data_IF_536615796911
#
_entry.id   IF_536615796911
#
_cell.length_a   1.000
_cell.length_b   1.000
_cell.length_c   1.000
_cell.angle_alpha   90.00
_cell.angle_beta   90.00
_cell.angle_gamma   90.00
#
_symmetry.space_group_name_H-M   'P 1'
#
loop_
_entity.id
_entity.type
_entity.pdbx_description
1 polymer ?
#
# COMPACT_ATOMS: atom_id res chain seq x y z
N UNK A 1 24.73 -13.29 -81.83
CA UNK A 1 24.19 -14.64 -80.67
C UNK A 1 23.00 -14.74 -80.41
N UNK A 2 21.91 -15.51 -82.25
CA UNK A 2 21.15 -15.24 -81.49
C UNK A 2 20.79 -16.91 -80.48
N UNK A 3 20.19 -16.61 -79.65
CA UNK A 3 19.25 -17.83 -78.91
C UNK A 3 18.56 -18.06 -79.52
N UNK A 4 18.23 -19.70 -79.68
CA UNK A 4 17.08 -20.52 -80.39
C UNK A 4 15.89 -20.58 -79.57
N UNK A 5 14.60 -20.80 -79.84
CA UNK A 5 13.80 -20.57 -79.47
C UNK A 5 13.23 -21.63 -78.25
N UNK A 6 14.06 -22.76 -78.29
CA UNK A 6 14.00 -23.62 -76.90
C UNK A 6 14.96 -23.24 -76.25
N UNK A 7 16.12 -22.73 -76.55
CA UNK A 7 17.10 -21.71 -74.88
C UNK A 7 15.86 -20.55 -74.31
N UNK A 8 14.68 -19.79 -75.28
CA UNK A 8 14.27 -19.10 -74.63
C UNK A 8 13.22 -19.34 -73.63
N UNK A 9 12.76 -20.65 -74.19
CA UNK A 9 11.44 -21.14 -73.30
C UNK A 9 12.18 -22.09 -72.33
N UNK A 10 13.42 -22.56 -71.81
CA UNK A 10 14.03 -23.14 -71.00
C UNK A 10 14.73 -21.69 -70.32
N UNK A 11 15.04 -20.95 -70.74
CA UNK A 11 15.10 -19.41 -69.83
C UNK A 11 13.77 -19.22 -69.14
N UNK A 12 12.80 -19.07 -69.98
CA UNK A 12 11.24 -18.46 -68.96
C UNK A 12 11.19 -19.11 -67.92
N UNK A 13 10.88 -20.62 -68.66
CA UNK A 13 10.46 -21.50 -67.32
C UNK A 13 11.32 -21.76 -66.21
N UNK A 14 12.55 -21.65 -66.93
CA UNK A 14 13.61 -21.21 -65.03
C UNK A 14 13.29 -19.85 -64.38
N UNK A 15 12.82 -18.84 -65.30
CA UNK A 15 12.50 -17.59 -64.18
C UNK A 15 11.20 -17.73 -63.32
N UNK A 16 10.23 -18.25 -63.86
CA UNK A 16 9.14 -18.48 -63.88
C UNK A 16 9.10 -19.70 -62.19
N UNK A 17 9.47 -20.86 -62.36
CA UNK A 17 10.14 -21.53 -61.49
C UNK A 17 11.26 -20.92 -60.30
N UNK A 18 12.07 -19.69 -60.35
CA UNK A 18 12.60 -19.35 -59.89
C UNK A 18 11.66 -18.01 -58.95
N UNK A 19 10.57 -17.24 -59.43
CA UNK A 19 9.27 -16.32 -59.26
C UNK A 19 8.91 -16.99 -58.11
N UNK A 20 8.48 -18.35 -58.34
CA UNK A 20 7.63 -18.99 -57.96
C UNK A 20 7.80 -19.69 -56.20
N UNK A 21 9.33 -19.84 -56.35
CA UNK A 21 9.68 -20.37 -55.32
C UNK A 21 10.18 -18.90 -54.04
N UNK A 22 10.41 -18.04 -54.80
CA UNK A 22 10.31 -16.73 -54.31
C UNK A 22 8.91 -16.31 -53.72
N UNK A 23 7.89 -16.60 -54.51
CA UNK A 23 6.41 -16.27 -53.50
C UNK A 23 6.28 -17.05 -52.55
N UNK A 24 6.85 -18.33 -52.58
CA UNK A 24 6.60 -19.61 -51.34
C UNK A 24 7.26 -19.20 -50.49
N UNK A 25 8.34 -18.64 -50.67
CA UNK A 25 9.77 -18.13 -49.34
C UNK A 25 8.90 -17.21 -48.79
N UNK A 26 8.18 -15.66 -49.52
CA UNK A 26 7.61 -14.90 -48.82
C UNK A 26 6.48 -15.36 -48.59
N UNK A 27 5.68 -16.10 -48.47
CA UNK A 27 4.37 -16.32 -48.14
C UNK A 27 4.65 -17.37 -46.92
N UNK A 28 5.63 -18.17 -46.67
CA UNK A 28 6.08 -18.66 -44.86
C UNK A 28 6.56 -17.94 -44.21
N UNK A 29 7.16 -16.57 -44.94
CA UNK A 29 7.67 -15.80 -44.23
C UNK A 29 6.77 -14.75 -43.62
N UNK A 30 5.46 -14.64 -44.33
CA UNK A 30 4.14 -13.73 -43.97
C UNK A 30 4.00 -14.58 -42.82
N UNK A 31 3.47 -16.08 -42.95
CA UNK A 31 2.50 -17.02 -42.08
C UNK A 31 3.51 -17.03 -40.73
N UNK A 32 4.88 -16.53 -40.54
CA UNK A 32 5.49 -16.56 -39.65
C UNK A 32 5.29 -15.38 -39.13
N UNK A 33 5.57 -14.26 -39.74
CA UNK A 33 5.07 -12.95 -39.30
C UNK A 33 3.93 -13.23 -38.43
N UNK A 34 2.88 -13.51 -39.00
CA UNK A 34 1.20 -13.44 -38.25
C UNK A 34 1.40 -14.09 -36.73
N UNK A 35 2.02 -15.25 -37.03
CA UNK A 35 1.70 -16.28 -35.83
C UNK A 35 2.74 -15.56 -35.03
N UNK A 36 4.17 -14.98 -35.19
CA UNK A 36 4.22 -14.51 -33.98
C UNK A 36 4.03 -13.06 -33.58
N UNK A 37 3.05 -12.05 -34.16
CA UNK A 37 2.14 -11.09 -34.02
C UNK A 37 1.05 -12.10 -33.01
N UNK A 38 0.61 -13.00 -33.47
CA UNK A 38 -0.30 -13.31 -32.56
C UNK A 38 0.06 -13.87 -31.00
N UNK A 39 1.17 -14.36 -31.22
CA UNK A 39 1.88 -14.34 -29.97
C UNK A 39 2.21 -13.69 -29.33
N UNK A 40 2.86 -12.52 -29.86
CA UNK A 40 3.22 -11.71 -28.85
C UNK A 40 1.95 -10.49 -28.22
N UNK A 41 0.86 -10.68 -29.19
CA UNK A 41 -0.82 -9.82 -28.39
C UNK A 41 -0.95 -11.01 -27.26
N UNK A 42 -1.59 -12.33 -27.41
CA UNK A 42 -1.47 -13.28 -26.31
C UNK A 42 -0.88 -13.23 -25.12
N UNK A 43 1.01 -12.80 -25.23
CA UNK A 43 1.61 -13.16 -23.74
C UNK A 43 1.54 -11.50 -23.61
N UNK A 44 1.48 -10.33 -24.47
CA UNK A 44 0.90 -8.90 -24.12
C UNK A 44 -0.29 -8.98 -23.66
N UNK A 45 -1.49 -9.51 -23.81
CA UNK A 45 -2.77 -9.63 -22.56
C UNK A 45 -2.66 -10.30 -21.52
N UNK A 46 -1.91 -11.24 -21.65
CA UNK A 46 -1.51 -12.09 -20.21
C UNK A 46 -0.77 -11.23 -18.94
N UNK A 47 0.13 -10.55 -19.97
CA UNK A 47 1.07 -9.58 -18.82
C UNK A 47 0.19 -8.23 -18.70
N UNK A 48 -0.66 -7.76 -19.25
CA UNK A 48 -1.29 -6.81 -19.10
C UNK A 48 -2.78 -7.05 -17.39
N UNK A 49 -3.18 -8.46 -17.91
CA UNK A 49 -4.12 -9.17 -17.03
C UNK A 49 -3.23 -9.22 -15.85
N UNK A 50 -2.23 -9.53 -15.38
CA UNK A 50 -1.16 -10.20 -14.05
C UNK A 50 -0.73 -8.43 -13.27
N UNK A 51 -0.62 -7.51 -14.36
CA UNK A 51 0.12 -6.23 -13.98
C UNK A 51 -1.68 -5.77 -13.12
N UNK A 52 -2.62 -5.61 -14.08
CA UNK A 52 -3.88 -5.24 -13.50
C UNK A 52 -4.11 -5.98 -12.05
N UNK A 53 -4.36 -7.24 -11.90
CA UNK A 53 -3.94 -8.28 -10.11
C UNK A 53 -2.99 -8.08 -9.33
N UNK A 54 -1.83 -7.79 -9.87
CA UNK A 54 -0.78 -7.49 -8.74
C UNK A 54 -1.29 -5.86 -8.61
N UNK A 55 -1.69 -4.99 -9.24
CA UNK A 55 -1.87 -3.33 -9.10
C UNK A 55 -2.40 -3.71 -8.03
N UNK A 56 -4.08 -4.04 -8.12
CA UNK A 56 -5.27 -4.46 -7.06
C UNK A 56 -4.80 -4.95 -5.48
N UNK A 57 -3.55 -6.01 -6.02
CA UNK A 57 -3.42 -6.87 -4.64
C UNK A 57 -2.29 -5.87 -3.63
N UNK A 58 -1.81 -5.16 -4.71
CA UNK A 58 -0.85 -3.76 -4.13
C UNK A 58 -2.12 -2.64 -3.41
N UNK A 59 -2.63 -2.05 -3.81
CA UNK A 59 -4.12 -1.17 -3.50
C UNK A 59 -4.52 -1.92 -2.09
N UNK A 60 -5.52 -3.21 -1.94
CA UNK A 60 -5.30 -3.77 -1.10
C UNK A 60 -4.66 -4.04 0.51
N UNK A 61 -3.36 -4.20 -0.01
CA UNK A 61 -2.29 -4.07 0.86
C UNK A 61 -2.54 -2.94 1.90
N UNK A 62 -2.23 -1.88 1.19
CA UNK A 62 -1.83 -0.15 1.20
C UNK A 62 -2.65 0.08 2.21
N UNK A 63 -3.96 -0.40 1.99
CA UNK A 63 -5.43 -0.28 2.68
C UNK A 63 -5.13 -0.79 4.19
N UNK A 64 -4.86 -1.96 4.08
CA UNK A 64 -4.77 -3.12 5.31
C UNK A 64 -3.83 -2.24 6.01
N UNK A 65 -2.16 -2.10 5.09
CA UNK A 65 -1.29 -1.02 6.38
C UNK A 65 -2.20 0.06 6.89
N UNK A 66 -2.61 0.84 5.94
CA UNK A 66 -2.80 1.91 6.52
C UNK A 66 -4.24 1.91 7.65
N UNK A 67 -5.25 0.93 7.48
CA UNK A 67 -5.89 0.73 9.01
C UNK A 67 -5.41 -0.03 9.83
N UNK A 68 -4.33 -0.54 9.53
CA UNK A 68 -3.45 -1.20 10.55
C UNK A 68 -2.62 -0.34 11.59
N UNK A 69 -2.19 0.73 10.79
CA UNK A 69 -1.72 1.80 11.28
C UNK A 69 -2.57 2.58 12.20
N UNK A 70 -3.99 3.10 11.68
CA UNK A 70 -4.29 3.98 12.26
C UNK A 70 -4.83 3.41 13.30
N UNK A 71 -5.26 1.66 13.34
CA UNK A 71 -5.73 0.91 14.73
C UNK A 71 -4.80 0.99 15.74
N UNK A 72 -3.14 1.05 15.24
CA UNK A 72 -2.04 1.04 16.27
C UNK A 72 -2.13 2.21 16.77
N UNK A 73 -2.37 3.23 16.19
CA UNK A 73 -2.13 4.59 16.45
C UNK A 73 -3.28 5.12 18.03
N UNK A 74 -4.50 4.76 17.62
CA UNK A 74 -5.80 4.31 18.43
C UNK A 74 -5.36 3.90 19.33
N UNK A 75 -4.67 2.67 19.32
CA UNK A 75 -4.29 2.01 20.90
C UNK A 75 -3.07 2.60 21.35
N UNK A 76 -2.21 3.72 21.08
CA UNK A 76 -1.48 4.41 21.58
C UNK A 76 -1.52 5.29 22.13
N UNK A 77 -2.66 6.07 21.80
CA UNK A 77 -3.08 7.24 22.15
C UNK A 77 -3.42 6.88 23.62
N UNK A 78 -4.92 5.77 23.57
CA UNK A 78 -5.47 5.78 24.76
C UNK A 78 -4.93 5.21 25.86
N UNK A 79 -3.08 4.29 25.32
CA UNK A 79 -2.36 3.95 26.05
C UNK A 79 -1.64 5.56 26.63
N UNK A 80 -1.66 6.42 26.29
CA UNK A 80 -1.02 7.74 26.45
C UNK A 80 -1.88 8.81 27.27
N UNK A 81 -3.27 8.25 27.45
CA UNK A 81 -4.02 8.88 28.48
C UNK A 81 -3.91 8.99 29.77
N UNK A 82 -3.15 7.66 30.05
CA UNK A 82 -3.01 7.12 31.31
C UNK A 82 -1.53 7.54 31.46
N UNK A 83 -0.66 7.90 31.04
CA UNK A 83 0.71 8.45 31.46
C UNK A 83 1.17 10.01 31.86
N UNK A 84 2.01 10.10 32.27
CA UNK A 84 2.37 11.81 32.33
C UNK A 84 2.36 12.53 31.47
N UNK A 85 2.25 13.58 31.57
CA UNK A 85 1.46 15.09 30.71
C UNK A 85 3.23 15.42 29.92
N UNK A 86 4.68 15.17 30.78
CA UNK A 86 5.53 15.36 29.86
C UNK A 86 5.60 14.07 28.54
N UNK A 87 5.23 13.05 28.54
CA UNK A 87 5.00 11.98 27.60
C UNK A 87 4.28 11.88 26.80
N UNK A 88 3.26 12.92 27.04
CA UNK A 88 2.08 13.26 26.36
C UNK A 88 2.24 14.44 25.24
N UNK A 89 3.08 15.38 25.67
CA UNK A 89 3.26 16.52 24.95
C UNK A 89 4.49 15.63 24.09
N UNK A 90 5.29 15.39 24.16
CA UNK A 90 6.34 14.70 23.63
C UNK A 90 6.09 13.56 22.36
N UNK A 91 4.95 12.97 22.66
CA UNK A 91 4.14 11.82 21.95
C UNK A 91 3.14 12.50 20.55
N UNK A 92 2.52 13.71 21.00
CA UNK A 92 1.57 14.77 19.99
C UNK A 92 2.62 15.40 19.35
N UNK A 93 3.55 15.79 19.81
CA UNK A 93 5.15 16.38 18.49
C UNK A 93 5.35 15.26 17.75
N UNK A 94 5.81 14.09 18.19
CA UNK A 94 5.96 12.69 17.31
C UNK A 94 4.87 12.52 15.83
N UNK A 95 4.31 12.38 17.09
CA UNK A 95 2.76 11.97 15.73
C UNK A 95 2.55 13.20 14.78
N UNK A 96 2.41 13.59 14.77
CA UNK A 96 2.36 15.01 14.38
C UNK A 96 3.11 15.78 13.35
N UNK A 97 4.43 15.52 13.44
CA UNK A 97 6.39 15.42 13.16
C UNK A 97 5.72 13.84 11.86
N UNK A 98 5.44 12.64 12.63
CA UNK A 98 5.46 11.91 11.64
C UNK A 98 4.56 11.98 10.35
N UNK A 99 3.38 12.16 10.42
CA UNK A 99 1.90 12.52 9.69
C UNK A 99 2.85 13.69 8.40
N UNK A 100 2.96 15.01 8.74
CA UNK A 100 3.83 15.93 8.11
C UNK A 100 4.48 15.24 7.16
N UNK A 101 6.01 14.64 7.90
CA UNK A 101 7.03 13.67 6.70
C UNK A 101 6.13 13.25 5.88
N UNK A 102 5.36 11.98 6.20
CA UNK A 102 4.59 11.28 5.52
C UNK A 102 3.71 11.94 4.35
N UNK A 103 3.40 13.48 4.14
CA UNK A 103 2.40 14.17 3.72
C UNK A 103 1.21 13.87 3.84
N UNK A 104 1.03 13.14 4.57
CA UNK A 104 -0.73 12.67 4.48
C UNK A 104 -1.38 13.42 5.99
N UNK A 105 -2.34 13.64 5.67
CA UNK A 105 -3.63 14.30 6.54
C UNK A 105 -3.53 13.48 7.68
N UNK A 106 -3.52 14.12 8.95
CA UNK A 106 -4.06 13.31 10.23
C UNK A 106 -5.83 13.11 10.14
N UNK A 107 -6.31 12.01 10.14
CA UNK A 107 -7.62 11.36 10.09
C UNK A 107 -8.60 12.93 11.31
N UNK A 108 -9.29 13.73 11.03
CA UNK A 108 -10.14 14.16 12.46
C UNK A 108 -10.35 13.21 13.93
N UNK A 109 -10.50 12.35 13.67
CA UNK A 109 -10.63 11.52 14.66
C UNK A 109 -9.29 11.04 15.84
N UNK A 110 -8.06 11.47 14.70
CA UNK A 110 -6.91 11.29 15.84
C UNK A 110 -6.73 12.57 16.49
N UNK A 111 -6.94 13.80 15.59
CA UNK A 111 -6.95 15.14 15.47
C UNK A 111 -7.51 15.12 16.90
N UNK A 112 -8.61 14.85 17.16
CA UNK A 112 -9.95 14.92 18.17
C UNK A 112 -8.76 14.44 19.35
N UNK A 113 -8.49 12.71 19.17
CA UNK A 113 -7.71 12.09 20.53
C UNK A 113 -6.75 12.95 20.78
N UNK A 114 -5.86 13.38 19.80
CA UNK A 114 -4.41 14.40 20.36
C UNK A 114 -4.65 15.36 21.30
N UNK A 115 -6.61 15.95 20.74
CA UNK A 115 -6.11 17.50 21.48
C UNK A 115 -6.94 17.06 23.07
N UNK A 116 -7.26 16.08 23.10
CA UNK A 116 -8.17 15.96 24.76
C UNK A 116 -7.32 14.42 25.34
N UNK A 117 -5.93 14.63 25.31
CA UNK A 117 -4.93 13.94 25.53
C UNK A 117 -4.88 14.14 26.85
N UNK A 118 -5.26 15.64 27.49
CA UNK A 118 -4.71 16.17 28.39
C UNK A 118 -6.41 15.91 29.64
N UNK A 119 -7.09 16.28 29.31
CA UNK A 119 -8.19 16.31 30.04
C UNK A 119 -8.56 15.60 31.09
N UNK A 120 -7.78 14.29 30.84
CA UNK A 120 -8.51 13.24 31.85
C UNK A 120 -7.48 13.56 33.29
N UNK A 121 -6.52 14.61 33.35
CA UNK A 121 -5.76 14.57 34.08
C UNK A 121 -6.01 16.04 35.20
N UNK A 122 -7.15 16.28 34.93
CA UNK A 122 -7.74 17.44 35.50
C UNK A 122 -8.28 17.07 36.86
N UNK A 123 -9.05 16.00 36.68
CA UNK A 123 -9.64 15.58 38.44
C UNK A 123 -8.43 15.35 39.57
N UNK A 124 -8.26 16.23 40.13
CA UNK A 124 -7.48 15.62 41.44
C UNK A 124 -8.40 14.68 42.11
N UNK A 125 -7.58 13.59 42.40
CA UNK A 125 -8.22 12.49 43.17
C UNK A 125 -8.35 13.16 44.53
N UNK A 126 -9.14 14.58 45.12
CA UNK A 126 -9.47 14.88 46.31
C UNK A 126 -9.71 13.35 47.22
N UNK A 127 -8.62 12.95 47.65
CA UNK A 127 -8.45 11.97 49.04
C UNK A 127 -9.31 12.74 50.12
N UNK A 128 -10.44 13.07 49.74
CA UNK A 128 -10.82 13.46 51.07
C UNK A 128 -9.96 12.77 52.69
N UNK A 129 -9.23 13.06 53.65
CA UNK A 129 -8.54 13.05 54.53
C UNK A 129 -9.20 13.68 55.60
N UNK A 130 -10.76 14.48 55.68
CA UNK A 130 -11.03 15.36 56.29
C UNK A 130 -12.26 14.01 56.78
N UNK A 131 -11.66 13.15 57.43
CA UNK A 131 -12.32 11.59 58.14
C UNK A 131 -11.91 11.57 59.77
N UNK A 132 -11.40 12.42 60.08
CA UNK A 132 -10.77 12.43 61.38
C UNK A 132 -11.55 13.27 62.60
N UNK A 133 -12.92 13.49 62.25
CA UNK A 133 -13.46 13.72 62.91
C UNK A 133 -13.74 13.49 64.72
N UNK A 134 -13.16 14.03 65.27
CA UNK A 134 -13.43 13.52 67.10
C UNK A 134 -14.61 12.38 67.35
N UNK A 135 -13.63 11.47 67.58
CA UNK A 135 -13.75 10.94 68.64
C UNK A 135 -13.37 11.15 69.89
N UNK A 136 -14.12 12.21 71.43
CA UNK A 136 -13.76 12.01 72.09
C UNK A 136 -14.39 11.22 72.87
N UNK A 137 -13.41 10.04 73.37
CA UNK A 137 -13.70 9.50 74.57
C UNK A 137 -12.62 9.08 75.71
N UNK A 138 -13.53 10.11 77.00
CA UNK A 138 -12.97 10.03 77.82
C UNK A 138 -13.40 8.33 78.83
N UNK A 139 -12.25 7.25 78.90
CA UNK A 139 -12.31 6.61 79.96
C UNK A 139 -10.93 6.19 80.92
N UNK A 140 -10.50 7.20 81.46
CA UNK A 140 -9.93 6.16 83.04
C UNK A 140 -8.63 5.84 82.64
N UNK A 141 -7.88 6.91 83.71
CA UNK A 141 -6.68 6.24 84.48
C UNK A 141 -6.21 7.65 85.32
N UNK A 142 -7.20 7.16 86.80
CA UNK A 142 -6.59 7.86 87.83
C UNK A 142 -5.71 6.66 88.51
N UNK A 143 -4.54 6.46 88.44
CA UNK A 143 -4.07 5.85 89.68
C UNK A 143 -2.78 6.03 90.11
N UNK A 144 -2.65 6.54 91.18
CA UNK A 144 -1.92 6.10 92.74
C UNK A 144 -0.48 7.11 92.63
#
# INVERSE_FOLDING_TARGET
MEMNVEELKDWKDGARRQLDRGIERFREKKERLQDYSRWMMEATDELIAENERLSYELQKVQAEVEWARQQWLRSYLKTLKRKTLAKREAAKMVITELFANAKVELPDDIVDMLDHLDDEQIEPKVVNVAGCYNEIHDNGRVAV
#
